data_IF_382126278693
#
_entry.id   IF_382126278693
#
_cell.length_a   1.000
_cell.length_b   1.000
_cell.length_c   1.000
_cell.angle_alpha   90.00
_cell.angle_beta   90.00
_cell.angle_gamma   90.00
#
_symmetry.space_group_name_H-M   'P 1'
#
loop_
_entity.id
_entity.type
_entity.pdbx_description
1 polymer ?
#
# COMPACT_ATOMS: atom_id res chain seq x y z
N UNK A 1 37.50 -36.55 24.61
CA UNK A 1 37.97 -35.49 24.72
C UNK A 1 37.66 -34.34 24.26
N UNK A 2 36.59 -33.62 23.63
CA UNK A 2 36.75 -32.41 22.74
C UNK A 2 37.05 -31.21 23.36
N UNK A 3 37.93 -30.80 22.08
CA UNK A 3 38.31 -29.28 22.81
C UNK A 3 37.47 -28.43 22.00
N UNK A 4 37.81 -26.84 23.01
CA UNK A 4 36.82 -25.69 22.48
C UNK A 4 36.79 -25.00 21.35
N UNK A 5 35.81 -24.62 21.31
CA UNK A 5 35.37 -23.63 20.25
C UNK A 5 36.28 -22.04 20.60
N UNK A 6 37.00 -21.82 19.37
CA UNK A 6 38.03 -20.79 18.61
C UNK A 6 36.62 -20.09 17.59
N UNK A 7 36.51 -18.57 18.48
CA UNK A 7 35.76 -18.16 17.53
C UNK A 7 36.41 -16.84 17.04
N UNK A 8 36.89 -17.75 15.97
CA UNK A 8 37.34 -16.09 14.85
C UNK A 8 36.51 -15.61 14.03
N UNK A 9 36.24 -14.35 14.12
CA UNK A 9 36.27 -13.62 12.66
C UNK A 9 35.26 -14.02 11.13
N UNK A 10 34.42 -14.73 11.38
CA UNK A 10 33.60 -14.90 10.61
C UNK A 10 33.07 -13.48 9.53
N UNK A 11 33.61 -12.83 9.13
CA UNK A 11 33.00 -11.73 8.41
C UNK A 11 31.90 -12.32 7.60
N UNK A 12 30.86 -12.08 7.83
CA UNK A 12 29.36 -11.88 6.62
C UNK A 12 29.92 -10.79 5.98
N UNK A 13 29.65 -11.56 4.43
CA UNK A 13 30.03 -10.37 3.70
C UNK A 13 28.12 -9.66 3.56
N UNK A 14 28.22 -8.21 3.46
CA UNK A 14 27.21 -7.72 4.22
C UNK A 14 26.10 -7.90 2.60
N UNK A 15 24.61 -8.24 2.92
CA UNK A 15 23.89 -8.37 1.68
C UNK A 15 23.86 -7.81 1.01
N UNK A 16 24.80 -7.47 -0.58
CA UNK A 16 24.21 -6.43 -1.46
C UNK A 16 22.93 -7.13 -2.12
N UNK A 17 21.67 -5.98 -1.91
CA UNK A 17 20.78 -6.10 -2.25
C UNK A 17 20.52 -5.61 -3.93
N UNK A 18 21.21 -6.88 -5.24
CA UNK A 18 21.33 -6.50 -6.28
C UNK A 18 19.60 -7.23 -6.66
N UNK A 19 18.96 -6.51 -7.15
CA UNK A 19 18.04 -6.78 -7.70
C UNK A 19 17.84 -7.79 -8.63
N UNK A 20 17.50 -8.81 -8.27
CA UNK A 20 17.87 -10.07 -9.18
C UNK A 20 15.98 -10.05 -9.83
N UNK A 21 15.21 -9.46 -10.21
CA UNK A 21 14.31 -9.27 -10.86
C UNK A 21 14.95 -8.51 -12.73
N UNK A 22 14.56 -8.51 -13.47
CA UNK A 22 14.49 -8.57 -14.27
C UNK A 22 13.24 -7.48 -14.32
N UNK A 23 13.60 -5.70 -14.51
CA UNK A 23 12.68 -5.20 -14.58
C UNK A 23 11.91 -5.17 -15.70
N UNK A 24 10.85 -6.18 -16.01
CA UNK A 24 9.96 -6.73 -17.14
C UNK A 24 9.33 -5.60 -16.75
N UNK A 25 9.12 -4.66 -17.95
CA UNK A 25 8.63 -3.27 -18.45
C UNK A 25 7.36 -3.72 -17.90
N UNK A 26 6.88 -3.72 -16.90
CA UNK A 26 5.26 -4.15 -16.16
C UNK A 26 5.00 -2.64 -16.77
N UNK A 27 4.04 -2.99 -17.87
CA UNK A 27 3.26 -1.80 -18.47
C UNK A 27 2.06 -1.78 -16.86
N UNK A 28 2.19 -0.86 -16.29
CA UNK A 28 1.21 -0.62 -15.04
C UNK A 28 0.01 0.39 -15.34
N UNK A 29 -1.13 -0.05 -15.41
CA UNK A 29 -1.95 1.78 -15.80
C UNK A 29 -1.59 2.32 -14.06
N UNK A 30 -1.08 3.29 -14.63
CA UNK A 30 -0.67 4.44 -13.75
C UNK A 30 -1.85 4.58 -12.79
N UNK A 31 -3.17 4.70 -13.06
CA UNK A 31 -4.46 5.30 -12.70
C UNK A 31 -5.18 4.01 -11.43
N UNK A 32 -4.35 2.92 -11.11
CA UNK A 32 -4.58 1.77 -10.85
C UNK A 32 -3.71 2.78 -9.32
N UNK A 33 -2.74 3.29 -9.11
CA UNK A 33 -1.76 3.17 -8.40
C UNK A 33 -2.10 5.16 -8.10
N UNK A 34 -2.66 5.48 -7.92
CA UNK A 34 -2.91 7.37 -7.87
C UNK A 34 -4.12 7.04 -6.79
N UNK A 35 -3.89 8.16 -5.86
CA UNK A 35 -5.31 8.09 -4.91
C UNK A 35 -6.75 9.30 -5.42
N UNK A 36 -7.56 9.10 -5.99
CA UNK A 36 -8.38 9.57 -7.08
C UNK A 36 -8.38 11.19 -6.01
N UNK A 37 -8.33 12.19 -6.45
CA UNK A 37 -8.67 13.69 -6.04
C UNK A 37 -10.08 13.96 -5.57
N UNK A 38 -9.81 14.60 -4.00
CA UNK A 38 -11.01 15.01 -3.54
C UNK A 38 -11.82 16.19 -4.54
N UNK A 39 -13.22 15.70 -4.45
CA UNK A 39 -13.99 16.84 -5.29
C UNK A 39 -14.32 18.14 -4.19
N UNK A 40 -14.25 19.46 -4.83
CA UNK A 40 -14.63 20.55 -4.31
C UNK A 40 -16.01 20.52 -3.73
N UNK A 41 -16.89 19.69 -4.47
CA UNK A 41 -18.49 19.57 -3.47
C UNK A 41 -18.41 18.80 -2.72
N UNK A 42 -17.77 17.89 -2.26
CA UNK A 42 -17.97 17.19 -1.23
C UNK A 42 -18.93 17.60 0.13
N UNK A 43 -19.85 16.50 0.39
CA UNK A 43 -20.46 16.69 1.74
C UNK A 43 -19.92 16.06 2.71
N UNK A 44 -19.30 16.80 3.89
CA UNK A 44 -18.35 15.99 5.17
C UNK A 44 -19.52 15.10 5.54
N UNK A 45 -18.59 13.74 6.26
CA UNK A 45 -19.40 12.69 6.60
C UNK A 45 -18.64 12.48 7.89
N UNK A 46 -18.10 13.46 8.78
CA UNK A 46 -17.73 13.20 10.21
C UNK A 46 -18.12 12.48 10.52
N UNK A 47 -18.87 11.59 11.46
CA UNK A 47 -19.07 10.20 11.86
C UNK A 47 -18.08 9.19 10.94
N UNK A 48 -18.51 8.95 9.88
CA UNK A 48 -17.93 8.05 8.96
C UNK A 48 -16.18 8.13 9.35
N UNK A 49 -16.10 9.33 9.35
CA UNK A 49 -14.01 9.82 9.44
C UNK A 49 -13.99 8.94 10.97
N UNK A 50 -14.54 9.79 11.94
CA UNK A 50 -14.74 9.12 13.52
C UNK A 50 -14.00 7.58 13.90
N UNK A 51 -15.30 7.10 13.01
CA UNK A 51 -15.06 5.76 13.08
C UNK A 51 -14.24 5.04 12.45
N UNK A 52 -13.77 5.51 10.98
CA UNK A 52 -12.62 4.84 10.39
C UNK A 52 -11.16 5.57 11.03
N UNK A 53 -10.95 6.77 12.07
CA UNK A 53 -10.06 7.02 12.73
C UNK A 53 -9.93 6.07 14.15
N UNK A 54 -11.12 5.87 14.79
CA UNK A 54 -11.21 4.61 15.99
C UNK A 54 -10.46 3.84 15.55
N UNK A 55 -11.07 2.69 14.33
CA UNK A 55 -10.57 1.41 14.00
C UNK A 55 -9.17 1.18 13.60
N UNK A 56 -8.59 2.52 13.54
CA UNK A 56 -7.08 2.67 12.97
C UNK A 56 -6.03 1.71 13.61
N UNK A 57 -6.46 0.84 15.08
CA UNK A 57 -5.72 -0.25 15.65
C UNK A 57 -5.60 -1.72 14.97
N UNK A 58 -6.90 -1.49 14.11
CA UNK A 58 -7.27 -2.80 13.21
C UNK A 58 -6.39 -3.38 12.13
N UNK A 59 -6.31 -3.95 11.47
CA UNK A 59 -5.12 -4.71 10.42
C UNK A 59 -5.85 -4.71 8.97
N UNK A 60 -6.89 -4.69 9.46
CA UNK A 60 -7.79 -4.84 7.79
C UNK A 60 -9.87 -3.81 8.21
N UNK A 61 -9.51 -2.32 7.35
CA UNK A 61 -10.78 -2.39 7.06
C UNK A 61 -12.05 -2.74 5.99
N UNK A 62 -13.09 -3.02 6.37
CA UNK A 62 -13.82 -3.62 5.00
C UNK A 62 -14.80 -2.63 4.72
N UNK A 63 -14.99 -1.40 4.00
CA UNK A 63 -15.89 -0.67 3.38
C UNK A 63 -17.07 -1.52 2.44
N UNK A 64 -18.11 -1.78 2.84
CA UNK A 64 -19.40 -2.25 1.78
C UNK A 64 -20.11 -1.52 1.62
N UNK A 65 -20.54 -1.11 0.64
CA UNK A 65 -21.88 -0.19 0.21
C UNK A 65 -22.12 -0.48 -1.20
N UNK A 66 -23.65 -0.18 -1.48
CA UNK A 66 -24.06 -0.08 -3.53
C UNK A 66 -22.88 0.68 -3.90
N UNK A 67 -22.97 0.25 -5.23
CA UNK A 67 -22.56 1.37 -6.50
C UNK A 67 -23.19 2.59 -6.13
N UNK A 68 -22.34 3.98 -6.05
CA UNK A 68 -22.47 5.60 -5.63
C UNK A 68 -23.18 5.83 -4.44
N UNK A 69 -22.55 4.87 -3.51
CA UNK A 69 -22.79 5.60 -2.00
C UNK A 69 -21.78 6.43 -1.80
N UNK A 70 -20.79 6.78 -2.11
CA UNK A 70 -19.65 7.48 -2.08
C UNK A 70 -18.41 6.70 -1.24
N UNK A 71 -17.83 5.47 -1.27
CA UNK A 71 -17.00 4.35 -0.74
C UNK A 71 -15.68 5.03 -0.85
N UNK A 72 -15.45 5.40 -2.17
CA UNK A 72 -14.19 5.92 -2.71
C UNK A 72 -13.95 7.22 -2.21
N UNK A 73 -15.00 8.23 -2.20
CA UNK A 73 -14.86 9.55 -1.53
C UNK A 73 -15.20 9.28 -0.29
N UNK A 74 -15.23 8.72 0.59
CA UNK A 74 -14.92 8.61 2.01
C UNK A 74 -13.52 7.43 2.35
N UNK A 75 -12.90 7.13 1.61
CA UNK A 75 -11.74 6.91 1.83
C UNK A 75 -10.99 7.68 1.34
N UNK A 76 -10.93 8.67 0.28
CA UNK A 76 -9.93 9.81 0.32
C UNK A 76 -9.69 10.79 0.64
N UNK A 77 -11.37 11.10 1.68
CA UNK A 77 -11.83 12.14 2.92
C UNK A 77 -10.81 12.01 3.91
N UNK A 78 -10.74 10.60 4.13
CA UNK A 78 -10.39 9.91 5.27
C UNK A 78 -8.40 10.07 5.31
N UNK A 79 -8.15 9.75 3.81
CA UNK A 79 -6.74 9.61 3.34
C UNK A 79 -6.11 11.34 3.42
N UNK A 80 -6.96 12.41 3.15
CA UNK A 80 -6.12 13.31 2.82
C UNK A 80 -6.27 14.21 4.72
N UNK A 81 -6.83 13.48 5.26
CA UNK A 81 -6.30 13.81 6.91
C UNK A 81 -5.86 13.31 7.45
N UNK A 82 -5.23 11.87 7.14
CA UNK A 82 -4.05 10.72 8.03
C UNK A 82 -2.61 11.07 6.91
N UNK A 83 -3.03 11.27 5.77
CA UNK A 83 -1.45 11.08 5.34
C UNK A 83 -0.05 12.66 5.25
N UNK A 84 -0.35 13.26 6.33
CA UNK A 84 0.57 14.40 6.96
C UNK A 84 1.61 13.25 7.94
N UNK A 85 0.66 12.12 9.13
CA UNK A 85 1.61 11.80 9.27
C UNK A 85 1.10 10.10 9.42
N UNK A 86 0.95 9.71 8.10
CA UNK A 86 0.84 8.29 7.75
C UNK A 86 1.00 8.17 6.38
N UNK A 87 2.22 7.45 5.88
CA UNK A 87 2.45 6.53 4.28
C UNK A 87 1.18 6.21 3.42
N UNK A 88 0.54 6.90 3.10
CA UNK A 88 -0.52 5.82 2.24
C UNK A 88 -0.59 5.51 0.67
N UNK A 89 -0.27 4.26 0.47
CA UNK A 89 -0.69 3.44 -0.90
C UNK A 89 -1.76 3.50 -1.05
N UNK A 90 -2.18 3.53 -2.65
CA UNK A 90 -3.56 3.47 -3.22
C UNK A 90 -3.48 2.32 -4.59
N UNK A 91 -4.27 1.23 -4.12
CA UNK A 91 -4.33 0.08 -5.37
C UNK A 91 -5.97 -0.06 -5.30
N UNK A 92 -6.15 0.18 -7.02
CA UNK A 92 -7.42 -0.26 -6.95
C UNK A 92 -7.40 -1.61 -8.01
N UNK A 93 -7.86 -2.26 -7.46
CA UNK A 93 -8.80 -3.90 -8.35
C UNK A 93 -9.86 -4.07 -8.69
N UNK A 94 -9.64 -4.70 -9.94
CA UNK A 94 -10.79 -4.60 -10.96
C UNK A 94 -10.69 -6.46 -11.43
N UNK A 95 -11.76 -7.19 -12.10
CA UNK A 95 -11.87 -7.96 -12.38
C UNK A 95 -11.16 -8.70 -13.02
N UNK A 96 -10.53 -7.67 -13.92
CA UNK A 96 -9.12 -8.63 -14.85
C UNK A 96 -8.03 -8.80 -14.53
N UNK A 97 -8.13 -8.01 -12.73
CA UNK A 97 -6.49 -8.23 -12.03
C UNK A 97 -6.59 -9.58 -11.35
N UNK A 98 -6.73 -11.05 -11.74
CA UNK A 98 -7.08 -11.78 -11.06
C UNK A 98 -6.01 -12.39 -11.08
N UNK A 99 -4.85 -12.29 -12.08
CA UNK A 99 -3.72 -13.15 -11.88
C UNK A 99 -3.05 -13.01 -10.86
N UNK A 100 -2.50 -13.57 -10.29
CA UNK A 100 -1.51 -13.88 -8.98
C UNK A 100 -0.22 -12.72 -9.24
N UNK A 101 0.48 -13.37 -9.95
CA UNK A 101 1.77 -12.40 -10.35
C UNK A 101 1.44 -10.64 -10.94
N UNK A 102 0.53 -10.31 -11.85
CA UNK A 102 0.05 -8.94 -11.93
C UNK A 102 -0.62 -8.45 -10.86
N UNK A 103 -1.53 -8.73 -9.82
CA UNK A 103 -1.33 -8.49 -8.63
C UNK A 103 -0.35 -8.23 -7.78
N UNK A 104 0.39 -8.58 -7.50
CA UNK A 104 1.46 -8.76 -6.49
C UNK A 104 2.46 -7.35 -7.69
N UNK A 105 3.33 -7.57 -8.68
CA UNK A 105 3.60 -6.16 -9.61
C UNK A 105 3.08 -5.27 -8.82
N UNK A 106 1.56 -5.10 -9.45
CA UNK A 106 0.84 -3.68 -9.09
C UNK A 106 1.23 -3.55 -7.29
N UNK A 107 0.93 -4.96 -6.13
CA UNK A 107 1.21 -4.42 -5.02
C UNK A 107 2.37 -3.69 -4.89
N UNK A 108 3.23 -4.35 -5.35
CA UNK A 108 4.98 -3.63 -5.56
C UNK A 108 5.18 -2.28 -5.74
N UNK A 109 4.54 -2.09 -6.76
CA UNK A 109 4.80 -0.75 -7.70
C UNK A 109 3.70 0.34 -6.00
N UNK A 110 2.60 -0.20 -5.57
CA UNK A 110 1.79 0.77 -5.06
C UNK A 110 2.50 0.84 -3.78
N UNK A 111 3.34 0.23 -3.03
CA UNK A 111 3.87 0.36 -1.88
C UNK A 111 5.59 0.89 -2.07
N UNK A 112 6.27 1.44 -3.43
CA UNK A 112 7.11 1.72 -3.77
C UNK A 112 6.60 3.73 -3.16
N UNK A 113 8.09 4.17 -2.45
CA UNK A 113 7.83 5.42 -2.39
C UNK A 113 7.72 5.98 -3.92
N UNK A 114 6.82 7.04 -4.75
CA UNK A 114 6.91 7.44 -5.76
C UNK A 114 8.31 8.61 -5.48
N UNK A 115 9.12 8.46 -6.40
CA UNK A 115 9.74 9.60 -6.55
C UNK A 115 9.89 10.77 -6.21
N UNK A 116 10.08 11.52 -5.24
CA UNK A 116 9.48 12.95 -5.37
C UNK A 116 9.53 13.75 -6.60
#
# INVERSE_FOLDING_TARGET
MAPAMDMKTAVYPSPTFSPIIPLVETNLLQTKLYIPSLRPSLVPRPHLIAKLDEERPCKLILLSAPAGYGKTTLVTEWIDRIQKDTLVCWLSLEEDDSDPHQFFQYLAAAIRPLPN
#
